data_IF_469026755647
#
_entry.id   IF_469026755647
#
_cell.length_a   1.000
_cell.length_b   1.000
_cell.length_c   1.000
_cell.angle_alpha   90.00
_cell.angle_beta   90.00
_cell.angle_gamma   90.00
#
_symmetry.space_group_name_H-M   'P 1'
#
loop_
_entity.id
_entity.type
_entity.pdbx_description
1 polymer ?
#
# COMPACT_ATOMS: atom_id res chain seq x y z
N UNK A 1 -36.01 -2.63 -0.44
CA UNK A 1 -34.69 -2.36 -1.09
C UNK A 1 -33.48 -3.13 -0.59
N UNK A 2 -32.78 -4.38 -0.63
CA UNK A 2 -31.84 -4.51 -0.17
C UNK A 2 -30.36 -4.08 0.17
N UNK A 3 -30.35 -3.78 1.62
CA UNK A 3 -29.42 -3.07 2.27
C UNK A 3 -28.07 -3.05 1.99
N UNK A 4 -27.23 -3.60 1.48
CA UNK A 4 -25.89 -3.97 0.68
C UNK A 4 -24.96 -3.02 0.61
N UNK A 5 -23.98 -2.82 1.15
CA UNK A 5 -23.21 -2.30 1.05
C UNK A 5 -22.35 -1.67 -0.45
N UNK A 6 -22.16 -0.72 -0.74
CA UNK A 6 -21.91 -0.43 -2.20
C UNK A 6 -20.87 0.45 -2.03
N UNK A 7 -19.37 0.89 -3.31
CA UNK A 7 -17.88 1.71 -3.32
C UNK A 7 -18.41 1.31 -5.14
N UNK A 8 -18.59 2.82 -5.21
CA UNK A 8 -18.38 3.30 -6.60
C UNK A 8 -16.86 4.14 -6.80
N UNK A 9 -16.12 2.95 -7.92
CA UNK A 9 -15.08 3.61 -8.13
C UNK A 9 -15.44 3.68 -9.55
N UNK A 10 -16.14 3.43 -10.19
CA UNK A 10 -15.80 4.52 -11.86
C UNK A 10 -16.51 5.79 -11.89
N UNK A 11 -17.43 6.55 -11.69
CA UNK A 11 -17.45 7.82 -11.40
C UNK A 11 -16.02 8.72 -11.12
N UNK A 12 -15.52 8.38 -9.32
CA UNK A 12 -14.71 9.35 -9.18
C UNK A 12 -13.01 8.92 -10.14
N UNK A 13 -13.02 7.82 -10.64
CA UNK A 13 -11.93 7.47 -11.62
C UNK A 13 -11.98 8.63 -13.03
N UNK A 14 -13.20 7.74 -13.26
CA UNK A 14 -13.60 9.11 -14.86
C UNK A 14 -13.69 10.48 -14.24
N UNK A 15 -14.48 11.57 -13.36
CA UNK A 15 -14.00 12.63 -12.79
C UNK A 15 -12.78 13.13 -13.04
N UNK A 16 -11.54 11.94 -12.56
CA UNK A 16 -10.08 12.62 -12.51
C UNK A 16 -9.65 12.37 -13.76
N UNK A 17 -9.63 11.09 -14.56
CA UNK A 17 -9.43 11.35 -16.22
C UNK A 17 -9.93 12.33 -17.14
N UNK A 18 -11.22 12.89 -16.53
CA UNK A 18 -11.86 14.02 -17.67
C UNK A 18 -11.23 15.51 -17.15
N UNK A 19 -10.67 15.32 -15.79
CA UNK A 19 -10.20 16.96 -15.57
C UNK A 19 -8.63 16.82 -15.75
N UNK A 20 -7.59 15.53 -16.11
CA UNK A 20 -6.42 15.81 -16.73
C UNK A 20 -6.87 15.58 -18.21
N UNK A 21 -7.75 15.16 -18.96
CA UNK A 21 -8.07 15.47 -20.50
C UNK A 21 -8.04 17.11 -20.62
N UNK A 22 -8.40 18.15 -19.91
CA UNK A 22 -8.71 19.23 -19.83
C UNK A 22 -7.18 19.92 -20.39
N UNK A 23 -6.41 19.28 -19.53
CA UNK A 23 -4.72 19.57 -20.06
C UNK A 23 -4.25 18.69 -20.86
N UNK A 24 -4.22 17.52 -21.18
CA UNK A 24 -3.64 16.67 -22.21
C UNK A 24 -5.03 15.71 -22.78
N UNK A 25 -5.30 15.58 -23.57
CA UNK A 25 -6.37 14.81 -24.21
C UNK A 25 -6.08 13.26 -24.55
N UNK A 26 -4.94 12.97 -24.47
CA UNK A 26 -4.64 11.62 -24.62
C UNK A 26 -4.71 11.14 -22.98
N UNK A 27 -4.60 11.97 -21.79
CA UNK A 27 -4.52 10.98 -20.59
C UNK A 27 -5.09 9.83 -20.15
N UNK A 28 -5.21 9.10 -19.90
CA UNK A 28 -5.81 8.01 -19.16
C UNK A 28 -4.90 7.11 -18.43
N UNK A 29 -6.19 6.91 -17.20
CA UNK A 29 -5.66 5.91 -15.78
C UNK A 29 -5.55 4.31 -16.60
N UNK A 30 -5.90 4.29 -17.63
CA UNK A 30 -6.05 2.97 -18.66
C UNK A 30 -4.77 2.51 -19.10
N UNK A 31 -4.62 1.72 -19.50
CA UNK A 31 -3.60 0.92 -20.49
C UNK A 31 -4.85 1.34 -21.90
N UNK A 32 -3.95 1.37 -23.12
CA UNK A 32 -3.79 1.78 -24.51
C UNK A 32 -5.51 1.21 -25.10
N UNK A 33 -5.42 -0.13 -24.10
CA UNK A 33 -7.35 -0.31 -24.78
C UNK A 33 -8.35 0.01 -23.85
N UNK A 34 -7.77 1.36 -23.01
CA UNK A 34 -9.06 2.04 -22.18
C UNK A 34 -10.15 1.08 -21.29
N UNK A 35 -9.97 0.02 -20.79
CA UNK A 35 -10.48 -1.06 -20.06
C UNK A 35 -9.54 -1.92 -19.10
N UNK A 36 -8.35 -1.77 -19.28
CA UNK A 36 -7.48 -2.34 -18.32
C UNK A 36 -6.86 -0.91 -16.74
N UNK A 37 -7.37 -0.64 -16.15
CA UNK A 37 -6.32 0.27 -15.02
C UNK A 37 -4.87 0.17 -14.90
N UNK A 38 -3.92 0.86 -15.27
CA UNK A 38 -2.51 0.80 -14.88
C UNK A 38 -2.52 0.98 -13.29
N UNK A 39 -1.39 1.13 -13.07
CA UNK A 39 -0.71 1.17 -11.49
C UNK A 39 -1.79 2.32 -10.97
N UNK A 40 -1.24 3.82 -11.51
CA UNK A 40 -1.69 4.92 -11.14
C UNK A 40 -3.63 4.73 -10.85
N UNK A 41 -4.11 4.26 -12.14
CA UNK A 41 -5.57 3.48 -12.19
C UNK A 41 -5.78 2.85 -10.84
N UNK A 42 -5.25 1.55 -10.60
CA UNK A 42 -5.69 0.97 -9.36
C UNK A 42 -5.07 2.07 -8.25
N UNK A 43 -4.49 2.77 -8.22
CA UNK A 43 -4.34 3.53 -6.77
C UNK A 43 -5.65 4.26 -7.09
N UNK A 44 -5.80 5.16 -7.74
CA UNK A 44 -7.27 5.64 -7.53
C UNK A 44 -8.16 4.96 -7.42
N UNK A 45 -8.99 3.76 -7.90
CA UNK A 45 -9.51 2.66 -7.36
C UNK A 45 -9.00 2.21 -5.84
N UNK A 46 -8.21 2.11 -5.30
CA UNK A 46 -7.82 1.51 -3.65
C UNK A 46 -8.18 2.82 -2.98
N UNK A 47 -7.42 4.41 -3.03
CA UNK A 47 -8.07 5.44 -2.66
C UNK A 47 -9.46 5.51 -2.16
N UNK A 48 -10.22 5.44 -3.87
CA UNK A 48 -12.11 5.75 -3.30
C UNK A 48 -12.49 4.36 -2.71
N UNK A 49 -12.03 2.88 -2.58
CA UNK A 49 -12.24 2.13 -1.92
C UNK A 49 -12.27 2.36 -0.42
N UNK A 50 -11.14 2.63 -0.20
CA UNK A 50 -10.72 3.49 1.64
C UNK A 50 -11.57 4.10 2.08
N UNK A 51 -11.38 5.46 1.58
CA UNK A 51 -12.35 6.73 1.65
C UNK A 51 -13.85 6.12 1.52
N UNK A 52 -14.66 5.34 0.93
CA UNK A 52 -16.06 4.79 1.07
C UNK A 52 -15.90 4.14 1.95
N UNK A 53 -15.21 3.20 2.41
CA UNK A 53 -15.12 2.23 3.53
C UNK A 53 -15.17 3.06 5.02
N UNK A 54 -14.44 4.49 5.14
CA UNK A 54 -14.14 4.74 5.99
C UNK A 54 -12.89 4.71 6.64
N UNK A 55 -12.01 4.09 6.05
CA UNK A 55 -10.74 3.94 6.70
C UNK A 55 -10.38 4.98 7.27
N UNK A 56 -9.72 5.00 8.53
CA UNK A 56 -9.03 5.42 9.65
C UNK A 56 -7.95 6.50 8.84
N UNK A 57 -7.99 7.87 8.71
CA UNK A 57 -6.80 8.84 8.62
C UNK A 57 -5.77 8.54 8.98
N UNK A 58 -5.69 8.01 10.68
CA UNK A 58 -4.93 7.90 11.67
C UNK A 58 -4.01 6.78 11.80
N UNK A 59 -3.18 7.11 11.34
CA UNK A 59 -1.94 5.93 11.78
C UNK A 59 -1.31 5.94 12.95
N UNK A 60 -1.06 6.98 13.79
CA UNK A 60 -0.89 6.98 14.81
C UNK A 60 -0.82 8.60 14.97
N UNK A 61 -1.21 9.15 16.39
CA UNK A 61 -0.81 10.70 16.88
C UNK A 61 -0.29 10.43 18.52
N UNK A 62 1.12 10.60 18.14
CA UNK A 62 2.05 10.29 19.34
C UNK A 62 1.83 12.01 19.99
N UNK A 63 1.50 12.35 21.06
CA UNK A 63 1.55 13.04 21.88
C UNK A 63 2.21 13.46 23.09
N UNK A 64 3.44 14.00 23.28
CA UNK A 64 3.92 14.13 24.79
C UNK A 64 3.08 15.01 25.43
N UNK A 65 3.23 14.56 27.17
CA UNK A 65 2.47 15.49 27.81
C UNK A 65 2.78 16.82 27.88
N UNK A 66 1.36 17.31 28.20
CA UNK A 66 1.77 19.01 28.17
C UNK A 66 1.41 19.34 29.38
N UNK A 67 1.75 20.77 29.96
CA UNK A 67 1.35 21.64 30.80
C UNK A 67 -0.06 21.49 30.82
N UNK A 68 -1.07 21.54 29.75
CA UNK A 68 -2.25 22.41 29.66
C UNK A 68 -2.41 21.07 28.80
N UNK A 69 -2.93 20.02 29.01
CA UNK A 69 -3.55 18.76 29.28
C UNK A 69 -4.87 18.59 28.06
N UNK A 70 -5.83 19.35 28.67
CA UNK A 70 -7.08 19.99 27.64
C UNK A 70 -7.44 20.48 26.62
N UNK A 71 -6.26 21.39 26.38
CA UNK A 71 -5.98 22.18 24.77
C UNK A 71 -5.29 21.22 23.93
N UNK A 72 -4.51 20.20 24.35
CA UNK A 72 -3.42 19.26 23.69
C UNK A 72 -4.46 18.10 22.74
N UNK A 73 -3.90 17.44 21.83
CA UNK A 73 -4.58 16.39 20.93
C UNK A 73 -4.66 15.10 21.66
N UNK A 74 -5.44 14.06 22.00
CA UNK A 74 -5.65 12.91 22.65
C UNK A 74 -5.05 11.90 22.06
N UNK A 75 -3.35 11.52 22.86
CA UNK A 75 -3.23 10.40 21.74
C UNK A 75 -3.83 9.32 21.15
N UNK A 76 -3.67 8.55 20.55
CA UNK A 76 -4.17 7.77 19.56
C UNK A 76 -3.26 6.72 18.29
N UNK A 77 -3.49 5.38 18.71
CA UNK A 77 -3.08 4.34 18.12
C UNK A 77 -1.31 4.06 18.74
N UNK A 78 -1.02 4.54 19.63
CA UNK A 78 0.60 4.46 20.07
C UNK A 78 0.55 4.56 22.01
N UNK A 79 1.47 3.53 22.31
CA UNK A 79 2.08 4.28 23.65
C UNK A 79 3.17 4.67 24.15
N UNK A 80 3.41 5.73 24.69
CA UNK A 80 4.45 6.43 24.59
C UNK A 80 5.08 6.51 26.14
N UNK A 81 6.17 6.09 26.40
CA UNK A 81 6.96 5.64 27.33
C UNK A 81 8.68 6.37 27.72
N UNK A 82 9.23 6.47 28.91
CA UNK A 82 10.28 7.17 29.37
C UNK A 82 10.36 7.81 28.77
N UNK A 83 9.59 9.29 28.76
CA UNK A 83 9.53 10.50 28.76
C UNK A 83 10.67 10.97 29.26
N UNK A 84 11.68 11.85 28.55
CA UNK A 84 12.75 12.84 29.60
C UNK A 84 12.91 13.87 29.00
N UNK A 85 12.49 15.26 29.89
CA UNK A 85 12.62 16.57 29.13
C UNK A 85 13.32 17.28 29.58
N UNK A 86 14.58 18.07 29.21
CA UNK A 86 16.07 18.72 29.67
C UNK A 86 15.82 19.89 29.07
N UNK A 87 16.75 21.01 29.28
CA UNK A 87 16.76 22.22 28.75
C UNK A 87 17.12 21.93 26.75
N UNK A 88 18.25 20.82 26.79
CA UNK A 88 18.37 20.56 25.22
C UNK A 88 17.51 19.72 24.98
N UNK A 89 16.38 19.38 25.10
CA UNK A 89 15.78 18.83 24.65
C UNK A 89 14.76 17.59 24.80
N UNK A 90 14.05 16.53 24.22
CA UNK A 90 13.67 15.66 24.68
C UNK A 90 13.69 14.16 24.07
N UNK A 91 13.45 13.29 24.67
CA UNK A 91 13.70 11.72 23.95
C UNK A 91 12.06 11.22 25.32
N UNK A 92 12.07 10.15 24.11
CA UNK A 92 10.78 8.89 24.67
C UNK A 92 11.26 7.88 23.60
N UNK A 93 10.44 6.58 24.17
CA UNK A 93 9.72 5.76 23.56
C UNK A 93 8.64 5.22 23.06
N UNK A 94 8.63 5.40 21.99
CA UNK A 94 6.82 5.32 21.61
C UNK A 94 6.82 3.71 20.74
N UNK A 95 5.69 2.86 21.20
CA UNK A 95 5.11 2.02 20.25
C UNK A 95 3.87 2.01 19.39
N UNK A 96 4.39 2.57 18.20
CA UNK A 96 2.98 2.18 17.70
C UNK A 96 1.85 0.70 17.58
N UNK A 97 0.68 1.31 16.95
CA UNK A 97 0.15 -0.02 16.40
C UNK A 97 -0.26 -0.21 15.21
N UNK A 98 0.38 0.58 14.53
CA UNK A 98 0.23 0.63 12.99
C UNK A 98 1.56 0.87 11.91
N UNK A 99 1.76 0.96 11.02
CA UNK A 99 3.03 1.21 9.98
C UNK A 99 2.58 2.53 9.10
N UNK A 100 3.43 3.62 8.61
CA UNK A 100 2.76 4.05 7.42
C UNK A 100 2.20 3.66 6.06
N UNK A 101 1.78 4.09 5.68
CA UNK A 101 1.12 3.50 4.09
C UNK A 101 3.03 3.48 3.08
N UNK A 102 3.70 2.43 2.56
CA UNK A 102 4.74 3.11 1.85
C UNK A 102 4.17 3.39 0.68
N UNK A 103 4.01 4.67 0.43
CA UNK A 103 3.26 5.03 -0.97
C UNK A 103 4.71 4.54 -2.01
N UNK A 104 4.61 4.07 -2.93
CA UNK A 104 5.51 3.39 -3.99
C UNK A 104 6.05 5.15 -5.03
N UNK A 105 7.51 5.07 -4.84
CA UNK A 105 7.58 5.99 -5.51
C UNK A 105 7.37 6.71 -7.25
N UNK A 106 7.38 5.82 -7.86
CA UNK A 106 6.29 6.11 -8.73
C UNK A 106 4.74 6.77 -8.51
N UNK A 107 4.18 6.56 -8.03
CA UNK A 107 3.18 7.13 -7.46
C UNK A 107 3.10 8.41 -6.52
N UNK A 108 4.43 7.95 -6.11
CA UNK A 108 4.39 10.03 -4.86
C UNK A 108 3.66 11.36 -5.57
N UNK A 109 4.06 11.23 -6.58
CA UNK A 109 3.24 12.81 -7.06
C UNK A 109 1.57 12.96 -6.89
N UNK A 110 1.20 11.60 -7.69
CA UNK A 110 0.14 11.04 -8.09
C UNK A 110 -0.54 11.21 -6.30
N UNK A 111 0.03 10.36 -5.17
CA UNK A 111 -0.56 10.34 -4.07
C UNK A 111 -0.67 11.55 -3.69
N UNK A 112 0.64 12.80 -3.85
CA UNK A 112 0.41 14.05 -2.68
C UNK A 112 -0.78 14.96 -4.09
N UNK A 113 -1.14 14.52 -4.99
CA UNK A 113 -2.10 15.54 -5.87
C UNK A 113 -3.19 15.35 -5.09
N UNK A 114 -3.62 13.54 -4.92
CA UNK A 114 -5.32 13.44 -4.27
C UNK A 114 -5.24 13.68 -2.90
N UNK A 115 -3.92 14.15 -2.40
CA UNK A 115 -3.63 14.49 -0.75
C UNK A 115 -4.09 13.17 0.14
N UNK A 116 -3.57 11.93 -0.95
CA UNK A 116 -3.27 10.46 0.13
C UNK A 116 -3.21 10.34 1.25
N UNK A 117 -1.45 11.02 2.07
CA UNK A 117 -1.06 10.93 2.89
C UNK A 117 -1.90 12.01 4.13
N UNK A 118 -2.76 13.02 3.74
CA UNK A 118 -3.70 13.37 4.44
C UNK A 118 -4.79 12.68 4.70
N UNK A 119 -5.18 11.51 3.71
CA UNK A 119 -6.63 11.47 3.80
C UNK A 119 -6.29 9.96 4.32
N UNK A 120 -4.87 9.28 4.96
CA UNK A 120 -4.98 7.68 4.91
C UNK A 120 -3.66 7.40 5.81
N UNK A 121 -2.44 8.53 6.19
CA UNK A 121 -1.45 7.98 6.18
C UNK A 121 -1.22 9.07 7.68
N UNK A 122 -2.13 9.30 8.26
CA UNK A 122 -1.52 10.33 9.09
C UNK A 122 -1.15 9.73 10.60
N UNK A 123 0.57 10.02 10.46
CA UNK A 123 1.43 9.90 11.92
C UNK A 123 2.30 11.08 12.51
N UNK A 124 1.14 11.73 13.47
CA UNK A 124 1.56 12.58 13.50
C UNK A 124 2.35 12.82 15.78
N UNK A 125 3.77 13.29 14.91
CA UNK A 125 4.12 13.97 16.46
C UNK A 125 3.93 15.07 16.45
N UNK A 126 3.19 15.56 18.04
CA UNK A 126 2.98 16.43 18.82
C UNK A 126 4.06 16.53 19.61
N UNK A 127 4.49 17.75 19.99
CA UNK A 127 5.41 17.98 21.48
C UNK A 127 5.62 19.22 21.49
N UNK A 128 4.16 19.54 22.52
CA UNK A 128 4.29 20.73 23.07
C UNK A 128 5.06 21.23 24.10
N UNK A 129 5.18 22.39 24.69
CA UNK A 129 5.54 23.06 25.45
C UNK A 129 7.39 22.77 25.60
N UNK A 130 7.91 22.86 24.34
CA UNK A 130 9.35 23.01 24.04
C UNK A 130 9.56 24.07 24.27
N UNK A 131 10.70 24.61 24.68
CA UNK A 131 11.29 26.19 24.23
C UNK A 131 11.34 26.80 22.98
N UNK A 132 11.41 27.98 22.63
CA UNK A 132 11.15 28.52 21.48
C UNK A 132 12.56 28.27 20.44
N UNK A 133 12.64 27.84 19.56
CA UNK A 133 13.81 26.71 18.99
C UNK A 133 13.32 26.33 17.72
N UNK A 134 14.46 25.61 17.10
CA UNK A 134 14.66 24.49 16.29
C UNK A 134 14.69 22.94 16.80
N UNK A 135 14.79 22.32 16.61
CA UNK A 135 14.85 20.56 17.04
C UNK A 135 14.99 19.98 15.79
N UNK A 136 16.66 19.03 15.97
CA UNK A 136 16.73 18.24 15.31
C UNK A 136 16.05 17.01 15.80
N UNK A 137 15.27 16.24 14.86
CA UNK A 137 14.38 14.76 15.41
C UNK A 137 15.45 13.66 15.29
N UNK A 138 15.62 13.33 15.44
CA UNK A 138 16.34 11.56 15.60
C UNK A 138 15.21 10.00 15.80
N UNK A 139 15.26 9.03 15.13
CA UNK A 139 14.21 8.10 15.84
C UNK A 139 15.28 6.84 15.98
N UNK A 140 15.48 6.53 17.11
CA UNK A 140 16.62 4.93 16.50
C UNK A 140 17.83 5.61 16.27
N UNK A 141 18.38 6.88 16.55
CA UNK A 141 19.76 7.23 15.84
C UNK A 141 19.67 7.68 14.75
N UNK A 142 18.43 7.56 13.98
CA UNK A 142 18.50 8.50 12.21
C UNK A 142 18.12 9.49 12.42
N UNK A 143 18.70 10.27 11.23
CA UNK A 143 18.55 11.58 11.80
C UNK A 143 17.04 11.98 10.66
N UNK A 144 15.82 12.50 11.09
CA UNK A 144 14.79 12.32 10.56
C UNK A 144 14.62 13.66 9.61
N UNK A 145 14.77 14.94 10.34
CA UNK A 145 14.04 16.21 9.95
C UNK A 145 14.56 17.47 11.51
N UNK A 146 14.52 18.44 10.98
CA UNK A 146 14.34 19.29 11.80
C UNK A 146 13.46 20.48 11.64
N UNK A 147 12.57 20.69 12.59
CA UNK A 147 11.36 21.86 13.00
C UNK A 147 11.51 22.61 14.26
N UNK A 148 10.72 23.60 13.71
CA UNK A 148 10.42 24.69 14.80
C UNK A 148 9.97 23.76 16.20
N UNK A 149 9.96 24.45 17.08
CA UNK A 149 9.05 24.41 18.19
C UNK A 149 7.39 24.15 17.64
N UNK A 150 6.83 25.68 17.29
CA UNK A 150 6.17 25.86 16.92
C UNK A 150 5.46 24.90 15.83
N UNK A 151 6.25 23.77 14.99
CA UNK A 151 5.64 23.25 13.78
C UNK A 151 5.84 22.01 14.47
N UNK A 152 6.17 21.33 15.72
CA UNK A 152 6.27 20.47 16.68
C UNK A 152 4.93 20.37 17.47
N UNK A 153 4.72 21.79 17.92
CA UNK A 153 3.52 21.74 18.64
C UNK A 153 2.51 21.51 17.69
N UNK A 154 2.52 22.43 16.42
CA UNK A 154 0.73 21.88 15.78
C UNK A 154 1.04 20.88 15.22
N UNK A 155 2.09 19.83 14.83
CA UNK A 155 2.45 18.35 14.66
C UNK A 155 2.61 18.54 13.51
N UNK A 156 4.05 17.17 13.53
CA UNK A 156 4.85 17.11 11.96
C UNK A 156 3.97 15.85 11.27
N UNK A 157 3.85 15.35 10.20
CA UNK A 157 3.06 13.85 9.84
C UNK A 157 4.77 13.11 9.35
N UNK A 158 4.75 12.23 10.18
CA UNK A 158 6.10 11.31 10.52
C UNK A 158 6.33 10.32 8.78
N UNK A 159 4.80 9.86 7.96
CA UNK A 159 4.18 9.26 7.45
C UNK A 159 5.32 10.16 5.99
N UNK A 160 5.58 11.49 6.25
CA UNK A 160 6.12 12.10 5.31
C UNK A 160 7.76 12.12 4.98
N UNK A 161 7.98 11.46 6.14
CA UNK A 161 9.59 11.33 6.17
C UNK A 161 10.18 9.71 5.75
N UNK A 162 10.28 9.46 4.48
CA UNK A 162 10.88 7.83 4.36
C UNK A 162 11.98 7.69 5.20
N UNK A 163 12.78 8.02 5.56
CA UNK A 163 13.75 7.98 6.63
C UNK A 163 13.69 7.76 7.49
N UNK A 164 12.24 7.16 8.17
CA UNK A 164 12.13 6.73 9.59
C UNK A 164 11.85 5.45 9.64
N UNK A 165 12.50 5.07 10.58
CA UNK A 165 12.36 3.44 10.67
C UNK A 165 10.56 2.53 10.48
N UNK A 166 10.40 3.31 11.00
CA UNK A 166 8.54 2.53 10.56
C UNK A 166 8.30 2.36 9.06
N UNK A 167 8.57 3.67 8.69
CA UNK A 167 8.61 3.92 6.91
C UNK A 167 9.42 2.97 6.13
N UNK A 168 10.32 2.50 6.28
CA UNK A 168 11.65 1.47 5.99
C UNK A 168 10.67 0.34 6.72
N UNK A 169 10.38 -0.08 7.66
CA UNK A 169 10.08 -1.19 8.11
C UNK A 169 8.48 -1.41 6.88
N UNK A 170 7.38 -0.56 6.90
CA UNK A 170 6.74 -0.64 5.72
C UNK A 170 6.77 -0.81 4.38
N UNK A 171 7.94 -0.16 4.05
CA UNK A 171 8.53 -0.68 2.72
C UNK A 171 8.83 -1.86 2.75
N UNK A 172 9.52 -3.13 3.84
CA UNK A 172 10.32 -3.78 3.32
C UNK A 172 9.20 -5.08 3.49
N UNK A 173 8.12 -4.59 4.11
CA UNK A 173 6.54 -5.39 4.07
C UNK A 173 5.79 -5.55 2.63
N UNK A 174 5.94 -4.20 2.21
CA UNK A 174 5.40 -3.63 0.89
C UNK A 174 6.22 -4.96 -0.26
N UNK A 175 7.25 -4.98 -0.63
CA UNK A 175 8.37 -5.78 -0.67
C UNK A 175 7.88 -6.91 -0.64
N UNK A 176 7.76 -7.58 0.41
CA UNK A 176 6.77 -9.23 0.82
C UNK A 176 5.35 -9.35 0.20
N UNK A 177 4.45 -8.29 0.21
CA UNK A 177 3.14 -8.23 0.08
C UNK A 177 3.29 -8.27 -1.79
N UNK A 178 4.36 -7.83 -2.15
CA UNK A 178 4.28 -7.60 -3.70
C UNK A 178 5.16 -8.49 -4.59
N UNK A 179 5.68 -9.51 -4.26
CA UNK A 179 6.48 -11.34 -3.96
C UNK A 179 4.73 -12.19 -3.76
N UNK A 180 4.32 -11.84 -2.84
CA UNK A 180 3.34 -12.73 -2.63
C UNK A 180 2.17 -12.59 -3.63
N UNK A 181 2.02 -10.90 -3.78
CA UNK A 181 0.92 -10.67 -5.29
C UNK A 181 1.01 -11.55 -6.59
N UNK A 182 2.41 -11.45 -7.06
CA UNK A 182 3.00 -11.76 -8.12
C UNK A 182 2.88 -13.33 -8.00
N UNK A 183 2.81 -14.42 -7.34
CA UNK A 183 2.51 -15.63 -6.91
C UNK A 183 1.07 -16.17 -6.89
N UNK A 184 0.33 -14.59 -6.48
CA UNK A 184 -1.51 -15.34 -6.20
C UNK A 184 -2.26 -15.13 -7.44
N UNK A 185 -1.17 -13.89 -8.27
CA UNK A 185 -1.36 -13.87 -9.80
C UNK A 185 -1.29 -14.63 -10.46
N UNK A 186 -0.12 -15.36 -10.43
CA UNK A 186 0.09 -16.38 -11.19
C UNK A 186 -0.86 -18.17 -11.20
N UNK A 187 -1.11 -18.08 -9.65
CA UNK A 187 -1.70 -19.41 -8.87
C UNK A 187 -3.47 -19.03 -9.71
N UNK A 188 -3.75 -17.75 -10.30
CA UNK A 188 -5.15 -17.68 -10.48
C UNK A 188 -5.46 -17.95 -11.85
N UNK A 189 -4.13 -18.40 -13.07
CA UNK A 189 -4.51 -19.27 -14.43
C UNK A 189 -5.17 -20.54 -13.92
N UNK A 190 -4.86 -21.23 -13.02
CA UNK A 190 -5.34 -22.34 -12.56
C UNK A 190 -6.85 -22.36 -12.72
N UNK A 191 -7.68 -21.60 -11.58
CA UNK A 191 -9.50 -21.73 -11.55
C UNK A 191 -10.01 -21.11 -13.00
N UNK A 192 -8.90 -19.80 -13.27
CA UNK A 192 -9.48 -19.31 -14.81
C UNK A 192 -9.48 -20.30 -15.86
N UNK A 193 -8.58 -21.21 -16.27
CA UNK A 193 -8.24 -22.17 -16.93
C UNK A 193 -9.62 -23.32 -17.07
N UNK A 194 -9.67 -23.89 -15.81
CA UNK A 194 -10.51 -24.46 -15.44
C UNK A 194 -11.93 -23.90 -16.35
N UNK A 195 -12.45 -22.80 -15.34
CA UNK A 195 -13.79 -21.92 -16.10
C UNK A 195 -13.69 -22.15 -17.52
N UNK A 196 -12.52 -21.76 -18.62
CA UNK A 196 -12.61 -21.40 -19.26
C UNK A 196 -12.51 -23.19 -20.18
N UNK A 197 -12.24 -24.13 -20.06
CA UNK A 197 -12.38 -25.06 -20.37
C UNK A 197 -13.91 -25.48 -20.36
N UNK A 198 -14.69 -25.59 -18.97
CA UNK A 198 -16.22 -25.47 -19.04
C UNK A 198 -16.95 -25.03 -20.00
N UNK A 199 -16.65 -23.40 -20.43
CA UNK A 199 -16.91 -22.53 -21.36
C UNK A 199 -16.98 -23.41 -22.43
N UNK A 200 -16.04 -24.24 -23.08
CA UNK A 200 -15.53 -24.71 -24.00
C UNK A 200 -16.49 -26.40 -23.95
N UNK A 201 -17.17 -26.58 -23.26
CA UNK A 201 -17.66 -28.29 -23.23
C UNK A 201 -16.13 -29.36 -22.67
N UNK A 202 -14.98 -28.71 -22.16
CA UNK A 202 -13.90 -29.04 -22.11
C UNK A 202 -14.45 -30.39 -20.65
N UNK A 203 -13.60 -31.50 -20.20
CA UNK A 203 -13.11 -31.80 -19.09
C UNK A 203 -12.48 -30.39 -18.22
N UNK A 204 -12.94 -30.36 -16.70
CA UNK A 204 -12.07 -29.32 -15.85
C UNK A 204 -11.18 -30.56 -14.99
N UNK A 205 -10.80 -31.94 -14.84
CA UNK A 205 -9.89 -32.26 -14.54
C UNK A 205 -8.32 -31.93 -14.89
N UNK A 206 -7.78 -32.80 -14.30
CA UNK A 206 -6.18 -32.56 -14.54
C UNK A 206 -5.33 -33.80 -15.35
N UNK A 207 -6.73 -34.53 -16.04
CA UNK A 207 -6.08 -36.26 -16.57
C UNK A 207 -5.30 -35.63 -18.26
N UNK A 208 -4.37 -36.50 -18.60
CA UNK A 208 -4.07 -36.18 -19.89
C UNK A 208 -4.96 -36.20 -20.93
N UNK A 209 -6.05 -36.46 -20.71
CA UNK A 209 -7.54 -36.95 -21.65
C UNK A 209 -8.11 -35.65 -22.01
N UNK A 210 -7.79 -35.25 -20.43
CA UNK A 210 -8.74 -33.62 -20.52
C UNK A 210 -7.56 -32.32 -21.35
N UNK A 211 -6.69 -32.79 -21.14
CA UNK A 211 -5.57 -32.01 -21.44
C UNK A 211 -5.35 -31.86 -23.09
N UNK A 212 -4.99 -33.48 -23.84
CA UNK A 212 -5.40 -33.51 -25.31
C UNK A 212 -6.62 -33.30 -25.92
N UNK A 213 -7.75 -33.58 -25.27
CA UNK A 213 -8.72 -32.80 -25.98
C UNK A 213 -9.19 -30.99 -25.88
N UNK A 214 -8.81 -30.25 -24.88
CA UNK A 214 -8.52 -28.95 -24.65
C UNK A 214 -7.04 -28.48 -25.59
N UNK A 215 -5.85 -29.30 -26.02
CA UNK A 215 -4.96 -28.83 -26.71
C UNK A 215 -5.43 -28.96 -28.52
N UNK A 216 -6.83 -29.95 -28.90
CA UNK A 216 -7.06 -30.01 -29.91
C UNK A 216 -7.95 -29.04 -30.26
N UNK A 217 -8.35 -28.19 -29.42
CA UNK A 217 -9.53 -27.96 -29.73
C UNK A 217 -9.01 -25.98 -29.74
N UNK A 218 -7.52 -26.04 -28.85
CA UNK A 218 -7.27 -24.49 -29.07
C UNK A 218 -6.39 -24.83 -30.45
N UNK A 219 -5.69 -26.14 -30.60
CA UNK A 219 -4.93 -26.24 -32.48
C UNK A 219 -5.96 -25.73 -33.55
N UNK A 220 -7.17 -26.06 -33.27
CA UNK A 220 -8.19 -25.59 -34.09
C UNK A 220 -8.51 -24.35 -34.60
N UNK A 221 -8.29 -23.47 -33.10
CA UNK A 221 -8.48 -22.25 -33.53
C UNK A 221 -7.74 -21.37 -33.91
N UNK A 222 -6.39 -22.10 -33.61
CA UNK A 222 -5.20 -21.11 -34.73
C UNK A 222 -5.32 -21.97 -35.84
N UNK A 223 -5.73 -23.12 -36.02
CA UNK A 223 -5.91 -23.14 -37.94
C UNK A 223 -7.24 -22.43 -38.17
N UNK A 224 -7.65 -22.19 -37.28
CA UNK A 224 -8.80 -21.27 -38.01
C UNK A 224 -8.81 -19.40 -37.53
N UNK A 225 -7.56 -19.48 -37.28
CA UNK A 225 -7.18 -17.88 -37.06
C UNK A 225 -7.54 -17.41 -36.80
N UNK A 226 -8.32 -17.42 -35.42
CA UNK A 226 -9.07 -17.25 -34.55
C UNK A 226 -8.44 -16.03 -33.83
N UNK A 227 -9.15 -14.66 -33.22
CA UNK A 227 -8.38 -13.72 -32.30
C UNK A 227 -8.03 -14.11 -31.44
N UNK A 228 -6.67 -14.28 -30.78
CA UNK A 228 -6.00 -14.44 -29.68
C UNK A 228 -5.71 -15.90 -29.35
N UNK A 229 -5.94 -16.60 -30.57
CA UNK A 229 -5.71 -18.11 -30.84
C UNK A 229 -4.11 -18.65 -30.21
N UNK A 230 -3.00 -17.85 -30.48
CA UNK A 230 -1.90 -17.85 -30.04
C UNK A 230 -2.03 -18.20 -28.72
N UNK A 231 -2.07 -17.05 -28.16
CA UNK A 231 -1.88 -16.49 -26.74
C UNK A 231 -2.63 -17.56 -26.09
N UNK A 232 -3.86 -18.32 -26.37
CA UNK A 232 -4.83 -18.91 -25.94
C UNK A 232 -3.78 -20.28 -25.66
N UNK A 233 -3.31 -21.10 -26.38
CA UNK A 233 -1.95 -21.81 -26.83
C UNK A 233 -1.23 -21.71 -25.73
N UNK A 234 -0.31 -20.50 -26.01
CA UNK A 234 0.49 -19.97 -24.58
C UNK A 234 0.12 -19.87 -23.30
N UNK A 235 -1.33 -19.50 -22.95
CA UNK A 235 -1.47 -19.57 -21.96
C UNK A 235 -1.93 -20.61 -21.40
N UNK A 236 -2.44 -21.93 -21.96
CA UNK A 236 -2.62 -23.46 -21.73
C UNK A 236 -1.25 -23.97 -21.30
N UNK A 237 0.25 -23.73 -22.01
CA UNK A 237 0.93 -23.97 -21.82
C UNK A 237 1.43 -23.40 -20.29
N UNK A 238 1.53 -22.15 -19.45
CA UNK A 238 1.39 -21.59 -19.06
C UNK A 238 0.80 -22.55 -17.78
N UNK A 239 -0.49 -22.70 -17.90
CA UNK A 239 -1.75 -23.82 -16.82
C UNK A 239 -0.57 -24.95 -16.67
N UNK A 240 -0.64 -25.19 -17.52
CA UNK A 240 0.18 -26.61 -17.67
C UNK A 240 1.44 -26.65 -16.52
N UNK A 241 2.07 -25.62 -16.70
CA UNK A 241 3.44 -25.58 -15.92
C UNK A 241 3.01 -24.40 -14.73
N UNK A 242 2.33 -24.19 -14.42
CA UNK A 242 1.64 -23.43 -13.30
C UNK A 242 1.27 -24.78 -11.97
N UNK A 243 -0.01 -25.85 -12.91
CA UNK A 243 -0.14 -26.68 -12.19
C UNK A 243 0.41 -27.86 -11.76
N UNK A 244 2.02 -27.99 -12.34
CA UNK A 244 2.70 -28.67 -11.96
C UNK A 244 3.33 -28.38 -10.85
N UNK A 245 3.65 -26.98 -10.46
CA UNK A 245 4.60 -26.18 -9.48
C UNK A 245 3.62 -25.51 -8.96
N UNK A 246 2.04 -25.44 -8.79
CA UNK A 246 0.81 -25.42 -7.72
C UNK A 246 1.47 -25.57 -6.47
N UNK A 247 1.49 -26.93 -5.87
CA UNK A 247 1.76 -27.14 -4.57
C UNK A 247 3.04 -26.10 -3.83
N UNK A 248 4.51 -25.82 -4.34
CA UNK A 248 5.28 -25.34 -4.12
C UNK A 248 4.87 -23.88 -3.73
N UNK A 249 4.35 -23.31 -5.56
CA UNK A 249 4.12 -21.71 -5.50
C UNK A 249 3.03 -21.53 -4.08
N UNK A 250 1.91 -22.53 -3.81
CA UNK A 250 1.21 -22.19 -2.84
C UNK A 250 2.05 -22.18 -1.26
N UNK A 251 2.98 -23.06 -0.98
CA UNK A 251 3.58 -22.80 0.85
C UNK A 251 4.31 -21.77 0.06
N UNK A 252 4.77 -21.15 -1.13
CA UNK A 252 6.09 -19.98 -0.77
C UNK A 252 5.12 -18.47 -0.58
N UNK A 253 3.49 -18.39 -1.70
CA UNK A 253 2.80 -17.61 -0.95
C UNK A 253 2.48 -17.43 0.45
N UNK A 254 2.04 -19.17 1.28
CA UNK A 254 1.40 -18.35 2.28
C UNK A 254 2.74 -18.98 3.50
N UNK A 255 4.03 -19.20 2.85
CA UNK A 255 5.28 -18.40 3.67
C UNK A 255 5.62 -17.43 3.63
N UNK A 256 5.33 -16.35 2.39
CA UNK A 256 5.60 -14.81 2.25
C UNK A 256 4.55 -13.96 3.29
N UNK A 257 3.27 -14.55 3.22
CA UNK A 257 2.10 -14.24 4.03
C UNK A 257 2.41 -14.15 5.67
N UNK A 258 3.09 -15.16 5.93
CA UNK A 258 3.28 -15.20 7.88
C UNK A 258 4.51 -14.15 7.40
N UNK A 259 5.68 -13.85 6.93
CA UNK A 259 6.99 -13.28 7.27
C UNK A 259 6.36 -11.90 6.55
N UNK A 260 5.43 -11.47 6.26
CA UNK A 260 5.03 -9.96 6.11
C UNK A 260 3.98 -9.61 7.34
N UNK A 261 2.98 -10.47 7.68
CA UNK A 261 2.20 -10.20 8.68
C UNK A 261 3.73 -10.21 10.18
N UNK A 262 4.47 -11.26 10.00
CA UNK A 262 5.31 -10.90 11.02
C UNK A 262 6.23 -9.29 10.57
N UNK A 263 6.73 -8.95 9.84
CA UNK A 263 6.92 -7.83 9.45
C UNK A 263 6.16 -6.92 10.11
N UNK A 264 5.17 -6.53 9.78
CA UNK A 264 4.02 -5.48 9.54
C UNK A 264 3.89 -5.37 11.24
N UNK A 265 4.54 -6.33 11.98
CA UNK A 265 4.26 -5.89 13.91
C UNK A 265 5.40 -4.45 14.02
N UNK A 266 4.61 -3.20 14.13
CA UNK A 266 5.33 -2.18 14.97
C UNK A 266 6.05 -2.58 15.89
N UNK A 267 7.41 -1.60 16.06
CA UNK A 267 8.30 -2.05 17.05
C UNK A 267 8.38 -1.01 17.90
N UNK A 268 8.73 -0.68 18.97
CA UNK A 268 8.66 0.55 19.87
C UNK A 268 10.32 0.95 19.25
N UNK A 269 10.15 2.44 18.98
CA UNK A 269 11.15 3.02 18.77
C UNK A 269 11.65 4.32 19.51
N UNK A 270 13.03 4.58 19.58
CA UNK A 270 13.72 5.33 20.42
C UNK A 270 13.72 6.75 19.60
N UNK A 271 12.76 7.77 20.30
CA UNK A 271 12.94 9.51 19.76
C UNK A 271 13.63 10.24 20.66
N UNK A 272 14.30 11.17 19.48
CA UNK A 272 15.14 12.24 19.89
C UNK A 272 14.88 13.49 19.45
N UNK A 273 14.58 15.06 20.35
CA UNK A 273 14.29 15.94 19.81
C UNK A 273 15.67 17.06 20.59
N UNK A 274 16.37 17.31 19.63
CA UNK A 274 18.16 17.82 20.37
C UNK A 274 17.95 19.20 20.02
N UNK A 275 17.65 20.32 20.80
CA UNK A 275 17.87 21.57 20.88
C UNK A 275 19.40 22.48 19.30
N UNK A 276 18.74 22.20 18.57
CA UNK A 276 19.83 22.99 17.38
C UNK A 276 20.22 24.66 17.61
N UNK A 277 21.39 24.71 18.21
CA UNK A 277 22.16 26.31 18.45
C UNK A 277 21.57 27.14 17.10
N UNK A 278 21.22 28.54 17.70
CA UNK A 278 21.05 29.34 16.61
C UNK A 278 22.58 29.36 15.79
N UNK A 279 22.15 29.76 15.27
CA UNK A 279 23.64 30.15 13.49
C UNK A 279 23.75 31.61 14.27
N UNK A 280 24.64 31.93 14.71
CA UNK A 280 25.36 33.50 15.19
C UNK A 280 25.61 34.42 13.88
#
# INVERSE_FOLDING_TARGET
>A
ARQLPFVDIFDPLMALTRARQQEDPAFTFFHSDRVHPMLSGNFVIAREFLRQTHASPTVARIVLPSANPEAAPTPENCAITAVTRTAQGVTFDCRENALPFPVPDELAALADQLGFTDAFNRELLVVPDLPAGRYALAIDGAAITTASAGELAAGINLAAFPATPQNAQAHAVGVLERERFALATRLRILPQWRQFRAMNDCPTDDSPEADARFDALLASWQKEKRPLADDFVRLNGEFKITRAEAGALRARRDELARQARAAAQPRSHHFTLTAVPAED
#
